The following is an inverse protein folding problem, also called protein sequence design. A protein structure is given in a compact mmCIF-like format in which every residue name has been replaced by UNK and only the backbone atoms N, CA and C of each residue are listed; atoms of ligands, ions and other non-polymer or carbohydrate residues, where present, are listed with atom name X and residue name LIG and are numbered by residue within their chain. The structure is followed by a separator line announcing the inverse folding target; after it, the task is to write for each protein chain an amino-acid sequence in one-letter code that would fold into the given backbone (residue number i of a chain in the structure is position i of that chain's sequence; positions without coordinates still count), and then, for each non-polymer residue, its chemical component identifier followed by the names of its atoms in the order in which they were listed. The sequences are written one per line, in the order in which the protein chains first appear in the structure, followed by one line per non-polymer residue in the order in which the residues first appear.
data_IF_435680577395
#
_entry.id   IF_435680577395
#
_cell.length_a   1.000
_cell.length_b   1.000
_cell.length_c   1.000
_cell.angle_alpha   90.00
_cell.angle_beta   90.00
_cell.angle_gamma   90.00
#
_symmetry.space_group_name_H-M   'P 1'
#
loop_
_entity.id
_entity.type
_entity.pdbx_description
1 polymer ?
#
# COMPACT_ATOMS: atom_id res chain seq x y z
N UNK A 1 4.26 2.60 13.95
CA UNK A 1 5.11 3.96 13.53
C UNK A 1 6.04 4.05 13.55
N UNK A 2 7.23 2.48 13.86
CA UNK A 2 8.33 2.48 14.11
C UNK A 2 8.52 2.22 12.65
N UNK A 3 7.65 1.26 11.63
CA UNK A 3 8.38 0.83 10.62
C UNK A 3 7.31 1.59 9.76
N UNK A 4 6.84 2.73 9.60
CA UNK A 4 6.46 3.87 8.61
C UNK A 4 7.71 4.75 8.85
N UNK A 5 8.45 4.68 9.60
CA UNK A 5 9.92 6.06 9.89
C UNK A 5 10.98 5.61 8.90
N UNK A 6 11.26 4.23 9.00
CA UNK A 6 12.66 3.26 8.00
C UNK A 6 11.70 3.31 6.75
N UNK A 7 10.68 2.69 6.16
CA UNK A 7 10.20 2.29 4.99
C UNK A 7 8.84 2.31 4.84
N UNK A 8 8.37 3.77 4.50
CA UNK A 8 6.86 4.00 4.19
C UNK A 8 6.85 3.50 2.89
N UNK A 9 7.18 3.42 1.55
CA UNK A 9 6.27 2.20 0.74
C UNK A 9 6.02 0.85 0.99
N UNK A 10 6.87 0.27 2.14
CA UNK A 10 7.06 -0.84 2.18
C UNK A 10 5.68 -1.49 3.13
N UNK A 11 5.02 -0.41 3.96
CA UNK A 11 4.28 -0.53 4.71
C UNK A 11 3.02 -0.39 4.09
N UNK A 12 3.24 0.69 2.82
CA UNK A 12 1.88 0.39 2.25
C UNK A 12 1.26 -0.46 1.41
N UNK A 13 2.89 -1.14 0.44
CA UNK A 13 2.80 -2.08 -0.26
C UNK A 13 2.20 -3.52 0.64
N UNK A 14 2.34 -3.77 2.34
CA UNK A 14 2.15 -4.84 3.27
C UNK A 14 0.47 -4.45 2.94
N UNK A 15 -0.01 -3.36 3.42
CA UNK A 15 -1.53 -2.74 3.91
C UNK A 15 -2.27 -2.99 1.93
N UNK A 16 -1.75 -2.92 0.97
CA UNK A 16 -2.37 -3.38 0.07
C UNK A 16 -2.45 -5.13 -0.13
N UNK A 17 -1.46 -5.83 -0.03
CA UNK A 17 -1.20 -7.15 0.09
C UNK A 17 -2.58 -7.37 1.05
N UNK A 18 -2.52 -6.87 2.21
CA UNK A 18 -3.76 -7.61 2.82
C UNK A 18 -4.91 -7.44 2.70
N UNK A 19 -5.12 -5.99 2.29
CA UNK A 19 -6.51 -5.47 1.36
C UNK A 19 -7.10 -6.20 0.31
N UNK A 20 -5.99 -7.20 -0.26
CA UNK A 20 -6.35 -7.66 -1.52
C UNK A 20 -6.38 -9.33 -1.14
N UNK A 21 -5.41 -10.08 -0.34
CA UNK A 21 -5.57 -11.30 0.06
C UNK A 21 -6.56 -11.52 1.22
N UNK A 22 -7.62 -10.97 1.75
CA UNK A 22 -8.44 -10.74 2.48
C UNK A 22 -9.89 -11.66 2.04
N UNK A 23 -10.84 -12.80 2.43
CA UNK A 23 -11.80 -12.83 2.21
C UNK A 23 -12.66 -11.68 1.85
N UNK A 24 -12.28 -11.27 0.67
CA UNK A 24 -12.77 -10.27 0.16
C UNK A 24 -12.12 -9.12 -0.23
N UNK A 25 -12.30 -8.15 -1.63
CA UNK A 25 -11.57 -7.15 -1.40
C UNK A 25 -12.25 -5.92 -0.48
N UNK A 26 -10.70 -5.35 0.51
CA UNK A 26 -11.51 -3.99 1.33
C UNK A 26 -11.51 -2.76 -0.03
N UNK A 27 -11.96 -2.75 -0.63
CA UNK A 27 -12.18 -1.68 -1.71
C UNK A 27 -11.90 -0.43 -1.11
N UNK A 28 -12.52 -0.13 -0.02
CA UNK A 28 -12.38 1.03 0.41
C UNK A 28 -10.94 1.75 0.97
N UNK A 29 -10.13 0.48 1.58
CA UNK A 29 -9.20 0.27 1.36
C UNK A 29 -7.85 0.68 0.19
N UNK A 30 -7.97 0.03 -0.51
CA UNK A 30 -7.39 -0.27 -2.18
C UNK A 30 -7.51 1.42 -2.60
N UNK A 31 -8.61 1.42 -2.86
CA UNK A 31 -9.31 2.73 -3.05
C UNK A 31 -8.50 3.88 -2.46
N UNK A 32 -8.31 4.10 -1.25
CA UNK A 32 -7.54 5.10 -0.53
C UNK A 32 -6.26 5.45 -0.92
N UNK A 33 -5.77 4.41 -0.94
CA UNK A 33 -4.20 3.96 -0.99
C UNK A 33 -3.95 4.34 -2.31
N UNK A 34 -4.62 4.39 -3.21
CA UNK A 34 -4.58 4.44 -4.97
C UNK A 34 -4.58 5.93 -4.94
N UNK A 35 -5.67 6.32 -4.60
CA UNK A 35 -6.00 8.02 -4.54
C UNK A 35 -5.04 9.15 -4.16
N UNK A 36 -4.84 8.45 -2.62
CA UNK A 36 -4.36 9.28 -1.84
C UNK A 36 -2.69 9.45 -2.15
N UNK A 37 -1.82 8.26 -2.84
CA UNK A 37 -0.63 7.99 -3.50
C UNK A 37 -0.08 8.19 -4.83
N UNK A 38 -1.29 8.65 -5.73
CA UNK A 38 -1.22 8.19 -7.00
C UNK A 38 0.10 9.22 -6.74
N UNK A 39 0.13 10.71 -6.52
CA UNK A 39 0.70 11.34 -7.17
C UNK A 39 2.04 11.67 -6.50
N UNK A 40 2.38 11.20 -4.98
CA UNK A 40 2.95 10.95 -3.97
C UNK A 40 4.47 9.79 -4.19
N UNK A 41 4.10 8.81 -4.40
CA UNK A 41 4.95 7.43 -4.07
C UNK A 41 4.21 6.15 -4.50
N UNK A 42 3.26 6.02 -5.37
CA UNK A 42 2.87 5.42 -5.78
C UNK A 42 3.94 4.57 -6.47
N UNK A 43 4.53 5.17 -7.79
CA UNK A 43 5.74 4.10 -8.07
C UNK A 43 6.23 2.93 -7.37
N UNK A 44 6.80 4.52 -6.53
CA UNK A 44 7.84 3.04 -4.92
C UNK A 44 6.76 2.25 -4.54
N UNK A 45 5.93 2.50 -3.93
CA UNK A 45 4.95 1.07 -3.50
C UNK A 45 4.64 0.25 -4.33
N UNK A 46 4.05 0.65 -5.68
CA UNK A 46 4.29 -0.35 -6.74
C UNK A 46 5.69 -1.55 -7.06
N UNK A 47 6.75 -1.17 -6.94
CA UNK A 47 7.98 -1.95 -6.80
C UNK A 47 8.02 -2.10 -5.64
N UNK A 48 7.80 -2.05 -4.52
CA UNK A 48 7.52 -2.52 -3.12
C UNK A 48 7.09 -3.74 -3.05
N UNK A 49 6.02 -3.75 -3.98
CA UNK A 49 4.66 -4.80 -3.80
C UNK A 49 5.45 -5.56 -4.75
N UNK A 50 5.97 -5.62 -5.49
CA UNK A 50 6.63 -6.62 -6.50
C UNK A 50 7.67 -7.40 -6.27
N UNK A 51 8.50 -6.89 -4.93
CA UNK A 51 9.54 -7.27 -4.30
C UNK A 51 9.36 -8.36 -3.61
#
# INVERSE_FOLDING_TARGET
LITCIRDRPAVFAEGLHKAIAALGTRDSTLIRVIVTRSEIDLAQIKQRYQQ
#
